data_IF_898110853464
#
_entry.id   IF_898110853464
#
_cell.length_a   1.000
_cell.length_b   1.000
_cell.length_c   1.000
_cell.angle_alpha   90.00
_cell.angle_beta   90.00
_cell.angle_gamma   90.00
#
_symmetry.space_group_name_H-M   'P 1'
#
loop_
_entity.id
_entity.type
_entity.pdbx_description
1 polymer ?
#
# COMPACT_ATOMS: atom_id res chain seq x y z
N UNK A 1 -15.00 -16.50 -16.99
CA UNK A 1 -14.65 -16.21 -15.62
C UNK A 1 -14.08 -14.85 -15.89
N UNK A 2 -14.05 -13.67 -15.38
CA UNK A 2 -12.60 -12.54 -15.53
C UNK A 2 -11.55 -13.02 -15.60
N UNK A 3 -11.04 -12.38 -16.93
CA UNK A 3 -9.82 -12.97 -17.62
C UNK A 3 -8.85 -11.62 -16.41
N UNK A 4 -9.41 -11.00 -16.04
CA UNK A 4 -8.32 -10.23 -14.91
C UNK A 4 -8.30 -10.95 -13.86
N UNK A 5 -9.43 -11.41 -13.05
CA UNK A 5 -9.19 -12.07 -11.65
C UNK A 5 -8.61 -13.41 -11.57
N UNK A 6 -8.10 -14.09 -12.66
CA UNK A 6 -8.49 -15.64 -12.70
C UNK A 6 -6.85 -16.12 -12.74
N UNK A 7 -6.03 -15.20 -12.48
CA UNK A 7 -4.78 -15.77 -12.12
C UNK A 7 -4.61 -16.90 -10.58
N UNK A 8 -3.81 -17.39 -10.88
CA UNK A 8 -3.14 -18.24 -9.18
C UNK A 8 -2.44 -17.55 -8.48
N UNK A 9 -2.03 -16.30 -8.99
CA UNK A 9 -1.02 -15.94 -8.26
C UNK A 9 -1.45 -14.82 -7.25
N UNK A 10 -2.85 -14.42 -7.86
CA UNK A 10 -3.71 -13.15 -6.95
C UNK A 10 -3.47 -12.76 -5.94
N UNK A 11 -4.44 -14.08 -5.10
CA UNK A 11 -4.35 -14.33 -3.48
C UNK A 11 -3.12 -14.00 -2.76
N UNK A 12 -1.85 -14.14 -3.50
CA UNK A 12 -0.82 -14.25 -3.02
C UNK A 12 -0.22 -13.21 -2.85
N UNK A 13 -0.25 -12.42 -3.87
CA UNK A 13 -0.08 -11.19 -4.29
C UNK A 13 -0.74 -10.14 -3.24
N UNK A 14 -1.66 -10.52 -3.31
CA UNK A 14 -2.96 -9.53 -2.14
C UNK A 14 -2.73 -9.72 -0.58
N UNK A 15 -1.85 -11.03 -0.30
CA UNK A 15 -1.35 -11.50 1.19
C UNK A 15 -0.28 -10.16 1.27
N UNK A 16 0.77 -10.19 0.16
CA UNK A 16 1.88 -9.35 0.04
C UNK A 16 1.67 -8.27 0.20
N UNK A 17 0.55 -8.05 -0.63
CA UNK A 17 0.51 -6.40 -0.50
C UNK A 17 -0.38 -5.89 0.84
N UNK A 18 -0.87 -7.10 1.13
CA UNK A 18 -1.69 -6.32 2.74
C UNK A 18 -0.20 -6.41 3.74
N UNK A 19 0.84 -6.98 4.01
CA UNK A 19 2.06 -7.28 4.30
C UNK A 19 2.67 -5.92 4.67
N UNK A 20 3.21 -5.51 3.13
CA UNK A 20 3.58 -4.55 2.50
C UNK A 20 2.86 -3.10 3.34
N UNK A 21 2.12 -2.85 3.13
CA UNK A 21 1.21 -1.93 3.68
C UNK A 21 0.83 -1.72 4.93
N UNK A 22 0.88 -2.76 5.34
CA UNK A 22 0.64 -2.53 7.16
C UNK A 22 1.80 -1.99 7.41
N UNK A 23 3.02 -2.72 7.48
CA UNK A 23 4.64 -2.16 8.10
C UNK A 23 4.19 -0.97 7.51
N UNK A 24 4.37 -0.47 6.48
CA UNK A 24 4.20 0.79 6.26
C UNK A 24 3.66 1.94 7.16
N UNK A 25 2.01 1.74 7.42
CA UNK A 25 0.59 2.46 7.89
C UNK A 25 1.33 2.05 9.44
N UNK A 26 2.09 0.80 10.07
CA UNK A 26 2.28 0.90 10.97
C UNK A 26 3.79 1.75 11.92
N UNK A 27 4.61 2.16 10.42
CA UNK A 27 5.58 3.02 10.67
C UNK A 27 5.24 4.64 10.71
N UNK A 28 4.55 4.69 9.63
CA UNK A 28 3.81 6.58 10.17
C UNK A 28 2.87 5.97 11.12
N UNK A 29 2.13 5.42 11.93
CA UNK A 29 1.77 5.70 13.31
C UNK A 29 2.02 5.52 14.49
N UNK A 30 3.67 4.85 13.84
CA UNK A 30 4.84 4.87 14.99
C UNK A 30 5.43 6.48 15.28
N UNK A 31 5.76 7.20 13.82
CA UNK A 31 6.15 8.31 13.82
C UNK A 31 5.30 9.64 14.49
N UNK A 32 4.31 9.32 14.12
CA UNK A 32 2.79 10.60 14.59
C UNK A 32 2.81 10.36 15.56
N UNK A 33 2.64 8.77 16.67
CA UNK A 33 2.35 8.93 17.70
C UNK A 33 3.20 9.05 18.79
N UNK A 34 4.42 8.97 18.25
CA UNK A 34 6.06 9.34 18.78
C UNK A 34 6.09 11.05 18.62
N UNK A 35 5.80 11.49 17.89
CA UNK A 35 5.19 13.11 17.57
C UNK A 35 4.36 13.42 18.04
N UNK A 36 2.86 13.09 18.70
CA UNK A 36 2.13 14.03 19.26
C UNK A 36 2.56 13.53 20.19
N UNK A 37 3.25 12.58 20.90
CA UNK A 37 3.58 12.96 22.54
C UNK A 37 4.76 13.07 23.14
N UNK A 38 5.72 13.79 21.81
CA UNK A 38 6.58 14.14 21.98
C UNK A 38 8.07 13.32 22.77
N UNK A 39 7.96 12.29 22.13
CA UNK A 39 9.20 11.36 22.58
C UNK A 39 9.59 11.28 21.60
N UNK A 40 10.65 10.82 22.01
CA UNK A 40 12.21 10.62 21.27
C UNK A 40 11.43 9.45 20.76
N UNK A 41 12.26 9.61 19.58
CA UNK A 41 12.11 8.67 17.86
C UNK A 41 12.86 7.26 18.36
N UNK A 42 12.94 6.28 18.23
CA UNK A 42 13.85 4.89 18.26
C UNK A 42 14.53 4.68 16.87
N UNK A 43 15.88 5.41 16.73
CA UNK A 43 16.02 5.29 15.06
C UNK A 43 16.65 3.81 14.70
N UNK A 44 16.66 2.97 15.59
CA UNK A 44 17.15 1.36 15.28
C UNK A 44 15.77 0.81 15.30
N UNK A 45 14.86 0.95 15.83
CA UNK A 45 13.86 0.26 15.65
C UNK A 45 12.88 0.78 14.01
N UNK A 46 13.00 1.75 13.93
CA UNK A 46 12.89 2.58 12.60
C UNK A 46 13.47 1.74 10.95
N UNK A 47 14.88 1.68 11.59
CA UNK A 47 15.43 1.13 10.37
C UNK A 47 15.41 -0.27 10.74
N UNK A 48 15.20 -0.81 11.79
CA UNK A 48 14.75 -2.58 11.55
C UNK A 48 13.21 -2.39 10.51
N UNK A 49 12.36 -2.08 11.26
CA UNK A 49 10.92 -1.87 10.05
C UNK A 49 10.84 -1.57 8.88
N UNK A 50 11.86 -1.00 8.47
CA UNK A 50 11.80 -0.21 7.18
C UNK A 50 12.86 -1.39 6.75
N UNK A 51 13.55 -2.34 6.67
CA UNK A 51 14.52 -3.48 6.75
C UNK A 51 13.11 -4.01 6.02
N UNK A 52 12.43 -4.32 6.85
CA UNK A 52 11.84 -5.61 6.93
C UNK A 52 10.37 -4.97 5.71
N UNK A 53 10.11 -4.18 5.78
CA UNK A 53 9.32 -3.07 4.30
C UNK A 53 10.14 -3.75 2.99
N UNK A 54 11.49 -3.07 3.25
CA UNK A 54 12.12 -3.51 2.05
C UNK A 54 12.16 -4.69 1.36
N UNK A 55 12.39 -5.60 2.29
CA UNK A 55 12.30 -6.82 1.85
C UNK A 55 10.93 -7.44 1.92
N UNK A 56 9.83 -7.33 2.26
CA UNK A 56 8.85 -7.56 1.41
C UNK A 56 8.20 -7.31 0.55
N UNK A 57 8.93 -5.81 0.35
CA UNK A 57 8.71 -5.37 -1.09
C UNK A 57 9.29 -5.89 -2.30
N UNK A 58 10.41 -6.14 -1.67
CA UNK A 58 10.92 -7.03 -3.20
C UNK A 58 10.88 -8.27 -3.27
N UNK A 59 10.06 -8.98 -2.44
CA UNK A 59 9.22 -10.20 -2.74
C UNK A 59 7.62 -10.10 -3.60
N UNK A 60 6.95 -8.63 -2.90
CA UNK A 60 5.72 -8.01 -3.68
C UNK A 60 6.01 -8.04 -5.12
N UNK A 61 6.75 -6.92 -4.94
CA UNK A 61 7.63 -6.55 -6.67
C UNK A 61 7.36 -8.14 -7.76
N UNK A 62 8.33 -9.10 -7.00
CA UNK A 62 8.74 -10.30 -7.75
C UNK A 62 7.32 -10.68 -8.19
N UNK A 63 6.67 -10.99 -6.79
CA UNK A 63 5.15 -11.80 -7.63
C UNK A 63 4.32 -11.07 -8.35
N UNK A 64 4.87 -9.58 -8.37
CA UNK A 64 3.89 -8.46 -9.60
C UNK A 64 4.39 -8.96 -10.85
N UNK A 65 6.16 -8.73 -11.15
CA UNK A 65 6.22 -9.14 -12.00
C UNK A 65 6.70 -10.50 -12.87
N UNK A 66 6.43 -11.79 -11.83
CA UNK A 66 5.60 -12.63 -12.03
C UNK A 66 4.54 -13.16 -12.85
N UNK A 67 3.14 -12.61 -12.48
CA UNK A 67 2.14 -12.46 -12.73
C UNK A 67 1.90 -11.64 -14.44
N UNK A 68 2.78 -10.67 -14.41
CA UNK A 68 3.17 -9.91 -15.67
C UNK A 68 3.38 -10.89 -16.86
N UNK A 69 4.43 -11.68 -16.48
CA UNK A 69 4.91 -12.48 -17.28
C UNK A 69 3.68 -13.83 -17.80
N UNK A 70 3.60 -14.34 -16.45
CA UNK A 70 2.46 -15.07 -16.82
C UNK A 70 1.45 -15.06 -17.41
N UNK A 71 1.08 -13.72 -17.40
CA UNK A 71 -0.36 -13.10 -18.07
C UNK A 71 0.03 -13.19 -19.55
N UNK A 72 1.10 -12.83 -19.76
CA UNK A 72 1.76 -12.36 -21.11
C UNK A 72 1.90 -14.09 -21.91
N UNK A 73 2.65 -14.78 -20.98
CA UNK A 73 3.02 -16.13 -21.75
C UNK A 73 2.05 -17.26 -21.33
N UNK A 74 0.62 -17.09 -21.15
CA UNK A 74 -0.65 -17.79 -21.14
C UNK A 74 -1.56 -17.77 -22.74
N UNK A 75 -0.94 -16.26 -22.97
CA UNK A 75 -1.59 -16.50 -24.33
C UNK A 75 -3.10 -16.82 -24.63
N UNK A 76 -3.73 -15.97 -23.82
CA UNK A 76 -5.25 -16.05 -23.78
C UNK A 76 -5.83 -15.38 -25.00
N UNK A 77 -6.79 -15.69 -25.77
CA UNK A 77 -7.40 -14.98 -26.41
C UNK A 77 -7.88 -13.48 -26.03
N UNK A 78 -8.06 -13.12 -24.79
CA UNK A 78 -8.13 -11.89 -23.89
C UNK A 78 -7.25 -10.64 -23.79
N UNK A 79 -5.93 -11.12 -24.17
CA UNK A 79 -4.81 -10.47 -24.34
C UNK A 79 -5.40 -9.21 -24.82
N UNK A 80 -5.86 -8.70 -26.53
CA UNK A 80 -6.12 -7.82 -26.95
C UNK A 80 -7.18 -6.76 -25.42
N UNK A 81 -8.11 -7.30 -24.85
CA UNK A 81 -9.09 -6.55 -24.40
C UNK A 81 -8.09 -6.36 -22.98
N UNK A 82 -7.35 -6.45 -22.61
CA UNK A 82 -6.41 -6.72 -21.14
C UNK A 82 -5.75 -5.35 -21.89
N UNK A 83 -4.95 -5.06 -22.64
CA UNK A 83 -4.14 -4.55 -23.58
C UNK A 83 -4.90 -3.02 -23.17
N UNK A 84 -5.90 -3.59 -24.17
CA UNK A 84 -7.16 -1.83 -24.08
C UNK A 84 -7.07 -1.60 -22.75
N UNK A 85 -7.52 -2.23 -21.94
CA UNK A 85 -8.05 -2.07 -20.37
C UNK A 85 -6.33 -1.57 -19.71
N UNK A 86 -5.17 -1.62 -20.20
CA UNK A 86 -4.18 -1.23 -19.42
C UNK A 86 -3.76 -0.08 -20.23
N UNK A 87 -4.29 0.38 -21.67
CA UNK A 87 -3.94 1.32 -22.21
C UNK A 87 -4.73 2.72 -22.04
N UNK A 88 -6.16 2.55 -22.18
CA UNK A 88 -7.90 3.18 -22.25
C UNK A 88 -8.18 3.70 -21.09
N UNK A 89 -7.80 2.90 -19.99
CA UNK A 89 -8.48 2.92 -18.84
C UNK A 89 -7.77 3.13 -17.11
N UNK A 90 -6.98 1.82 -17.30
CA UNK A 90 -5.87 1.99 -16.28
C UNK A 90 -4.37 2.31 -16.58
N UNK A 91 -3.96 2.38 -17.15
CA UNK A 91 -2.63 2.83 -17.62
C UNK A 91 -1.74 4.08 -17.11
N UNK A 92 -2.47 5.57 -16.45
CA UNK A 92 -2.12 6.66 -15.73
C UNK A 92 -1.96 5.88 -14.27
N UNK A 93 -3.13 4.77 -13.48
CA UNK A 93 -2.76 4.44 -12.46
C UNK A 93 -1.83 3.36 -12.12
N UNK A 94 -1.93 2.49 -12.97
CA UNK A 94 -0.92 1.26 -13.17
C UNK A 94 0.33 1.29 -13.23
N UNK A 95 0.70 2.51 -14.47
CA UNK A 95 1.82 2.92 -14.91
C UNK A 95 2.64 3.62 -13.86
N UNK A 96 1.66 4.78 -14.12
CA UNK A 96 2.09 5.84 -13.30
C UNK A 96 1.98 5.75 -11.60
N UNK A 97 1.04 5.79 -11.16
CA UNK A 97 1.04 5.34 -9.73
C UNK A 97 1.43 4.10 -9.17
N UNK A 98 1.03 2.82 -9.33
CA UNK A 98 1.39 1.79 -8.47
C UNK A 98 2.52 1.91 -8.65
N UNK A 99 2.83 1.32 -10.32
CA UNK A 99 4.36 1.02 -10.81
C UNK A 99 5.65 2.26 -9.97
N UNK A 100 5.49 3.39 -10.49
CA UNK A 100 6.66 4.56 -10.13
C UNK A 100 6.35 5.05 -9.00
N UNK A 101 4.88 5.58 -8.44
CA UNK A 101 4.95 6.24 -7.18
C UNK A 101 5.24 5.22 -6.12
N UNK A 102 4.10 4.30 -6.58
CA UNK A 102 3.73 3.00 -5.84
C UNK A 102 5.07 2.25 -4.89
N UNK A 103 6.14 1.59 -6.06
CA UNK A 103 6.66 0.64 -6.32
C UNK A 103 8.05 1.51 -6.63
N UNK A 104 8.60 1.84 -7.23
CA UNK A 104 9.72 2.32 -8.41
C UNK A 104 10.65 3.13 -6.77
N UNK A 105 9.48 3.94 -6.72
CA UNK A 105 10.35 5.21 -5.51
C UNK A 105 10.39 4.66 -4.24
N UNK A 106 9.38 3.88 -3.43
CA UNK A 106 10.06 3.39 -2.28
C UNK A 106 11.10 2.87 -2.17
N UNK A 107 11.31 2.07 -3.78
CA UNK A 107 12.31 0.58 -3.39
C UNK A 107 13.60 1.45 -3.61
N UNK A 108 13.80 2.58 -4.59
CA UNK A 108 15.18 3.30 -4.55
C UNK A 108 15.21 4.09 -2.91
N UNK A 109 14.08 4.44 -2.51
CA UNK A 109 14.41 5.22 -1.27
C UNK A 109 14.90 4.43 -0.50
N UNK A 110 14.20 3.03 0.00
CA UNK A 110 14.65 1.85 0.74
C UNK A 110 15.92 1.46 0.90
N UNK A 111 16.31 1.36 -0.53
CA UNK A 111 17.91 0.94 -0.73
C UNK A 111 18.67 1.73 -0.06
N UNK A 112 18.29 3.38 -0.96
CA UNK A 112 19.10 4.41 -0.33
C UNK A 112 19.74 4.84 1.39
N UNK A 113 18.49 4.15 2.01
CA UNK A 113 18.60 4.43 3.58
C UNK A 113 19.47 3.31 4.10
N UNK A 114 19.73 2.40 2.94
CA UNK A 114 20.68 0.99 4.17
C UNK A 114 22.26 1.42 3.46
N UNK A 115 22.10 2.64 2.08
CA UNK A 115 23.51 2.65 1.92
C UNK A 115 24.33 3.83 2.84
N UNK A 116 23.37 5.11 3.02
CA UNK A 116 23.68 6.70 4.15
C UNK A 116 24.07 5.79 5.52
N UNK A 117 25.74 6.05 5.90
CA UNK A 117 25.91 5.86 7.13
C UNK A 117 25.96 7.71 7.33
N UNK A 118 25.34 7.32 9.22
CA UNK A 118 25.37 8.54 10.21
C UNK A 118 24.51 9.72 9.78
N UNK A 119 23.31 9.87 9.02
CA UNK A 119 21.95 10.62 9.13
C UNK A 119 21.15 10.61 9.41
N UNK A 120 20.55 10.25 10.79
CA UNK A 120 19.21 9.42 11.16
C UNK A 120 18.11 10.65 10.69
N UNK A 121 18.24 11.80 10.54
CA UNK A 121 16.82 12.72 10.58
C UNK A 121 16.68 12.34 8.49
N UNK A 122 17.37 12.43 7.77
CA UNK A 122 17.71 12.34 6.69
C UNK A 122 17.23 10.79 6.37
N UNK A 123 17.45 9.85 7.23
CA UNK A 123 16.41 8.17 6.91
C UNK A 123 15.43 7.92 7.22
N UNK A 124 14.84 9.02 8.62
CA UNK A 124 13.66 9.06 8.73
C UNK A 124 12.17 9.78 7.90
N UNK A 125 12.78 10.48 7.15
CA UNK A 125 12.35 11.34 6.17
C UNK A 125 11.93 10.46 4.67
N UNK A 126 13.04 9.80 4.05
CA UNK A 126 13.01 8.52 3.45
C UNK A 126 11.98 7.89 3.58
N UNK A 127 12.22 6.97 4.64
CA UNK A 127 11.78 6.15 5.44
C UNK A 127 10.19 6.67 5.24
N UNK A 128 10.15 7.92 6.00
CA UNK A 128 8.42 8.49 5.94
C UNK A 128 7.83 8.67 4.03
N UNK A 129 8.70 9.20 3.55
CA UNK A 129 8.54 9.15 1.84
C UNK A 129 7.45 8.06 1.16
N UNK A 130 8.68 7.21 1.70
CA UNK A 130 8.45 5.82 1.22
C UNK A 130 7.40 4.84 1.93
N UNK A 131 7.22 5.18 2.74
CA UNK A 131 5.61 4.40 3.66
C UNK A 131 4.23 5.13 2.74
N UNK A 132 4.18 6.35 2.52
CA UNK A 132 3.32 7.26 2.21
C UNK A 132 3.06 6.51 0.56
N UNK A 133 4.21 6.38 0.23
CA UNK A 133 3.97 6.07 -1.74
C UNK A 133 3.57 4.84 -0.93
N UNK A 134 4.26 3.46 -0.84
CA UNK A 134 3.54 2.63 -0.54
C UNK A 134 2.43 2.34 -0.38
N UNK A 135 1.67 3.13 0.61
CA UNK A 135 0.26 3.09 0.68
C UNK A 135 -0.51 3.96 -0.04
N UNK A 136 0.13 4.38 -0.85
CA UNK A 136 -1.00 5.19 -2.22
C UNK A 136 -0.60 4.06 -3.35
N UNK A 137 0.28 3.00 -3.32
CA UNK A 137 0.47 2.20 -4.39
C UNK A 137 0.41 1.08 -3.96
N UNK A 138 -0.02 1.07 -3.03
CA UNK A 138 -1.19 -0.61 -2.34
C UNK A 138 -2.59 -0.40 -3.04
N UNK A 139 -2.82 1.15 -2.96
CA UNK A 139 -4.31 1.30 -3.11
C UNK A 139 -4.55 1.61 -4.31
N UNK A 140 -3.72 2.36 -5.05
CA UNK A 140 -3.80 2.37 -6.56
C UNK A 140 -4.02 0.65 -7.37
N UNK A 141 -2.82 0.17 -6.64
CA UNK A 141 -3.12 -1.72 -7.16
C UNK A 141 -4.49 -2.16 -6.53
N UNK A 142 -5.19 -1.74 -5.69
CA UNK A 142 -6.65 -2.55 -5.10
C UNK A 142 -7.68 -1.67 -6.24
N UNK A 143 -7.37 -0.45 -6.60
CA UNK A 143 -8.29 -0.11 -7.11
C UNK A 143 -8.25 -0.21 -8.66
N UNK A 144 -7.04 -0.52 -9.23
CA UNK A 144 -6.59 -1.20 -10.54
C UNK A 144 -7.30 -2.91 -10.56
N UNK A 145 -6.69 -3.59 -9.44
CA UNK A 145 -7.77 -4.86 -9.64
C UNK A 145 -9.45 -4.65 -9.73
N UNK A 146 -9.96 -3.93 -8.51
CA UNK A 146 -11.29 -3.84 -8.83
C UNK A 146 -12.04 -3.37 -9.48
N UNK A 147 -11.17 -1.73 -10.03
CA UNK A 147 -11.96 -1.36 -10.89
C UNK A 147 -11.62 -1.45 -12.75
N UNK A 148 -10.65 -1.97 -12.66
CA UNK A 148 -10.15 -2.39 -13.95
C UNK A 148 -10.61 -3.82 -14.32
N UNK A 149 -11.07 -5.01 -13.30
CA UNK A 149 -12.17 -5.52 -13.56
C UNK A 149 -13.24 -5.58 -13.80
N UNK A 150 -14.06 -4.36 -13.30
CA UNK A 150 -15.34 -4.00 -13.80
C UNK A 150 -15.62 -3.44 -15.12
N UNK A 151 -14.35 -2.74 -15.39
CA UNK A 151 -14.17 -1.96 -16.85
C UNK A 151 -14.37 -3.00 -17.84
N UNK A 152 -14.39 -4.09 -17.82
CA UNK A 152 -13.92 -5.25 -18.56
C UNK A 152 -15.40 -5.79 -18.91
N UNK A 153 -16.25 -5.71 -19.75
CA UNK A 153 -17.62 -6.35 -20.49
C UNK A 153 -17.59 -7.52 -20.25
N UNK A 154 -18.54 -8.23 -20.43
CA UNK A 154 -19.02 -9.33 -19.83
C UNK A 154 -18.96 -10.35 -21.32
N UNK A 155 -19.29 -9.77 -22.20
CA UNK A 155 -19.01 -10.20 -23.39
C UNK A 155 -17.85 -10.22 -24.32
N UNK A 156 -16.31 -10.00 -23.25
CA UNK A 156 -15.58 -9.20 -23.66
C UNK A 156 -14.88 -8.33 -25.36
N UNK A 157 -16.25 -8.04 -25.66
CA UNK A 157 -15.86 -7.59 -26.73
C UNK A 157 -15.44 -5.65 -26.71
N UNK A 158 -15.40 -5.14 -25.53
CA UNK A 158 -15.17 -4.06 -25.30
C UNK A 158 -15.30 -3.42 -23.52
N UNK A 159 -14.58 -2.10 -23.14
CA UNK A 159 -14.76 -1.50 -21.91
C UNK A 159 -16.01 -0.93 -21.51
N UNK A 160 -16.22 -1.09 -20.44
CA UNK A 160 -17.33 0.22 -19.81
C UNK A 160 -16.33 0.61 -19.03
N UNK A 161 -17.53 2.16 -18.42
CA UNK A 161 -16.47 3.48 -17.81
C UNK A 161 -17.38 3.09 -16.36
N UNK A 162 -16.56 3.25 -15.74
CA UNK A 162 -17.02 2.79 -14.43
C UNK A 162 -17.13 4.36 -13.72
N UNK A 163 -18.80 4.57 -13.41
CA UNK A 163 -18.98 6.26 -12.57
C UNK A 163 -19.26 5.66 -10.75
N UNK A 164 -18.44 6.21 -9.86
CA UNK A 164 -18.51 6.39 -8.67
C UNK A 164 -19.60 6.78 -8.45
N UNK A 165 -20.83 6.25 -7.77
CA UNK A 165 -21.66 7.37 -7.14
C UNK A 165 -21.36 7.08 -5.83
N UNK A 166 -22.10 8.81 -5.48
CA UNK A 166 -21.39 9.18 -4.21
C UNK A 166 -22.56 8.70 -2.63
N UNK A 167 -23.85 8.73 -3.13
CA UNK A 167 -24.54 8.57 -1.83
C UNK A 167 -25.39 7.03 -1.75
N UNK A 168 -25.35 6.25 -2.83
CA UNK A 168 -25.81 4.82 -2.73
C UNK A 168 -25.11 4.08 -1.72
N UNK A 169 -25.91 2.68 -1.55
CA UNK A 169 -25.13 1.74 -0.75
C UNK A 169 -24.08 1.54 -1.07
N UNK A 170 -23.35 1.07 -1.71
CA UNK A 170 -21.90 0.71 -2.37
C UNK A 170 -21.42 1.81 -2.73
N UNK A 171 -22.19 3.32 -2.35
CA UNK A 171 -21.11 4.67 -2.85
C UNK A 171 -20.21 4.71 -2.15
N UNK A 172 -19.48 5.69 -2.44
CA UNK A 172 -18.12 6.08 -1.46
C UNK A 172 -18.31 7.15 -0.70
N UNK A 173 -19.51 7.11 0.25
CA UNK A 173 -19.91 7.39 1.79
C UNK A 173 -20.00 6.01 2.10
N UNK A 174 -20.30 5.34 2.19
CA UNK A 174 -20.53 3.61 2.86
C UNK A 174 -18.66 3.49 3.06
N UNK A 175 -18.02 3.56 1.49
CA UNK A 175 -16.16 3.35 1.90
C UNK A 175 -15.83 4.14 2.42
N UNK A 176 -15.88 5.10 2.77
CA UNK A 176 -14.97 6.55 3.50
C UNK A 176 -15.19 5.89 5.42
N UNK A 177 -16.35 5.83 5.39
CA UNK A 177 -16.50 5.24 6.71
C UNK A 177 -16.33 4.10 7.44
N UNK A 178 -16.38 3.07 6.22
CA UNK A 178 -15.94 1.56 6.85
C UNK A 178 -13.92 2.00 6.54
N UNK A 179 -13.12 2.78 5.89
CA UNK A 179 -11.69 2.95 5.49
C UNK A 179 -11.11 3.51 7.03
N UNK A 180 -12.39 4.87 7.84
CA UNK A 180 -12.47 5.46 8.99
C UNK A 180 -12.22 4.77 10.13
N UNK A 181 -13.00 3.28 10.28
CA UNK A 181 -13.28 2.48 11.00
C UNK A 181 -12.26 2.01 12.17
N UNK A 182 -11.22 1.07 11.43
CA UNK A 182 -9.56 0.78 12.27
C UNK A 182 -9.36 2.15 12.77
N UNK A 183 -9.01 3.52 12.30
CA UNK A 183 -8.65 4.88 13.26
C UNK A 183 -9.45 5.08 14.34
N UNK A 184 -10.80 4.22 13.99
CA UNK A 184 -11.44 4.70 15.62
C UNK A 184 -11.43 3.69 16.58
N UNK A 185 -11.11 2.58 15.54
CA UNK A 185 -11.30 1.16 16.71
C UNK A 185 -9.59 1.20 17.24
N UNK A 186 -8.88 1.96 16.83
CA UNK A 186 -7.61 1.70 17.25
C UNK A 186 -7.27 3.17 18.39
N UNK A 187 -7.91 4.01 18.06
CA UNK A 187 -8.31 5.29 19.33
C UNK A 187 -9.35 4.63 20.52
N UNK A 188 -10.29 3.72 20.52
CA UNK A 188 -10.68 2.91 21.32
C UNK A 188 -9.96 2.21 22.23
N UNK A 189 -9.16 1.88 21.31
CA UNK A 189 -8.45 0.88 22.37
C UNK A 189 -7.15 1.38 22.88
N UNK A 190 -6.55 2.10 22.05
CA UNK A 190 -5.34 2.83 22.83
C UNK A 190 -6.02 3.96 23.70
N UNK A 191 -7.05 4.02 24.40
CA UNK A 191 -7.83 4.71 25.50
C UNK A 191 -7.58 3.68 26.43
N UNK A 192 -8.56 2.99 26.10
CA UNK A 192 -8.50 1.27 26.89
C UNK A 192 -7.18 0.55 27.87
N UNK A 193 -6.41 0.43 26.82
CA UNK A 193 -5.23 -0.06 27.15
C UNK A 193 -3.82 0.55 26.86
N UNK A 194 -3.58 2.01 27.34
CA UNK A 194 -2.96 3.37 27.07
C UNK A 194 -1.23 2.07 26.97
N UNK A 195 -0.09 1.83 25.31
CA UNK A 195 0.75 1.41 25.27
C UNK A 195 2.04 1.98 25.67
N UNK A 196 1.88 3.10 26.23
CA UNK A 196 3.08 4.12 26.46
C UNK A 196 2.78 4.19 27.91
N UNK A 197 2.38 3.96 28.60
CA UNK A 197 2.79 4.57 30.27
C UNK A 197 3.32 4.39 30.81
N UNK A 198 4.11 3.17 30.72
CA UNK A 198 5.77 3.38 31.43
C UNK A 198 6.88 4.59 30.63
N UNK A 199 6.44 5.14 29.49
CA UNK A 199 7.00 5.72 28.77
C UNK A 199 6.67 7.51 29.47
N UNK A 200 5.65 7.71 29.67
CA UNK A 200 5.04 8.75 30.74
C UNK A 200 5.34 8.94 32.33
N UNK A 201 5.65 7.67 32.92
CA UNK A 201 5.69 7.63 34.12
C UNK A 201 7.49 8.11 34.49
N UNK A 202 7.68 7.51 33.47
CA UNK A 202 9.56 7.72 33.27
C UNK A 202 9.96 9.33 33.02
N UNK A 203 8.64 9.85 32.20
CA UNK A 203 9.09 11.33 31.46
C UNK A 203 8.66 12.26 32.86
N UNK A 204 7.63 12.02 33.46
CA UNK A 204 7.09 12.39 35.15
C UNK A 204 7.87 12.59 36.15
N UNK A 205 8.84 11.02 36.45
CA UNK A 205 10.25 11.28 37.13
C UNK A 205 11.29 11.99 37.16
N UNK A 206 11.58 12.37 35.87
CA UNK A 206 12.49 13.28 35.18
C UNK A 206 12.40 14.96 35.45
N UNK A 207 11.08 15.20 35.61
CA UNK A 207 10.78 17.09 35.84
C UNK A 207 11.26 16.77 37.44
#
# INVERSE_FOLDING_TARGET
ANPWWSTPLMPIIFLMSAIVSGIALLILLYIAAMKIRKHAIDHKCLQSLAHYLWIFLILDVTLELLEIISMKYASREDIDIINRLLSDKIGFTFWGVQLTLGILIPFILLLMVNFIKKRDTLKMIMISISCIFVVIGVFAMRWNVVIGGQEISKSLVGTLTYVPVFFSQEGVLPAIIIFMLPFIILRVVTAILPPWKDMEEETQKLK
#
